data_IF_346793303433
#
_entry.id   IF_346793303433
#
_cell.length_a   1.000
_cell.length_b   1.000
_cell.length_c   1.000
_cell.angle_alpha   90.00
_cell.angle_beta   90.00
_cell.angle_gamma   90.00
#
_symmetry.space_group_name_H-M   'P 1'
#
loop_
_entity.id
_entity.type
_entity.pdbx_description
1 polymer ?
#
# COMPACT_ATOMS: atom_id res chain seq x y z
N UNK A 1 -13.03 -31.81 -19.04
CA UNK A 1 -12.71 -29.72 -19.35
C UNK A 1 -13.03 -29.42 -18.09
N UNK A 2 -11.57 -29.12 -18.05
CA UNK A 2 -11.99 -28.37 -16.20
C UNK A 2 -12.25 -26.97 -16.87
N UNK A 3 -12.59 -26.47 -16.06
CA UNK A 3 -12.61 -24.78 -16.46
C UNK A 3 -11.33 -23.76 -15.97
N UNK A 4 -11.20 -23.06 -16.47
CA UNK A 4 -10.17 -22.04 -15.76
C UNK A 4 -10.77 -21.49 -14.57
N UNK A 5 -9.37 -21.47 -13.99
CA UNK A 5 -9.53 -21.10 -12.84
C UNK A 5 -9.71 -19.41 -12.53
N UNK A 6 -10.55 -19.12 -11.64
CA UNK A 6 -10.42 -17.22 -11.39
C UNK A 6 -9.18 -16.65 -11.84
N UNK A 7 -9.07 -15.97 -12.79
CA UNK A 7 -7.81 -14.78 -13.33
C UNK A 7 -7.59 -14.13 -11.98
N UNK A 8 -6.62 -13.64 -11.36
CA UNK A 8 -5.73 -12.87 -10.48
C UNK A 8 -6.07 -11.73 -10.72
N UNK A 9 -6.88 -11.28 -9.10
CA UNK A 9 -7.12 -10.03 -9.13
C UNK A 9 -6.25 -9.10 -9.21
N UNK A 10 -5.43 -8.65 -10.24
CA UNK A 10 -4.54 -7.53 -10.58
C UNK A 10 -5.50 -6.61 -10.99
N UNK A 11 -6.46 -6.19 -11.23
CA UNK A 11 -7.06 -4.70 -11.52
C UNK A 11 -6.88 -3.98 -9.93
N UNK A 12 -6.40 -2.53 -10.27
CA UNK A 12 -6.46 -2.05 -8.93
C UNK A 12 -7.86 -1.48 -8.99
N UNK A 13 -8.01 -1.69 -7.42
CA UNK A 13 -9.29 -1.56 -6.96
C UNK A 13 -8.78 0.07 -6.22
N UNK A 14 -9.91 1.17 -6.32
CA UNK A 14 -9.42 2.23 -5.48
C UNK A 14 -9.93 2.25 -4.60
N UNK A 15 -9.15 2.62 -3.05
CA UNK A 15 -8.45 2.73 -1.78
C UNK A 15 -8.45 4.23 -0.89
N UNK A 16 -9.49 3.79 -0.27
CA UNK A 16 -9.75 5.61 0.57
C UNK A 16 -8.73 5.37 2.16
N UNK A 17 -7.90 6.47 2.43
CA UNK A 17 -7.49 6.46 3.78
C UNK A 17 -7.38 7.84 4.21
N UNK A 18 -7.63 7.97 5.20
CA UNK A 18 -7.19 9.34 5.82
C UNK A 18 -5.89 9.21 6.45
N UNK A 19 -5.27 10.68 5.85
CA UNK A 19 -3.90 11.24 6.31
C UNK A 19 -4.26 12.93 6.85
N UNK A 20 -3.22 12.92 7.92
CA UNK A 20 -3.19 14.49 8.13
C UNK A 20 -3.11 15.44 7.09
N UNK A 21 -3.95 16.62 7.27
CA UNK A 21 -3.39 17.58 6.40
C UNK A 21 -2.28 17.91 5.54
N UNK A 22 -1.69 18.50 6.73
CA UNK A 22 -0.10 18.86 6.62
C UNK A 22 0.72 17.83 6.19
N UNK A 23 0.97 16.61 6.51
CA UNK A 23 1.24 15.36 5.77
C UNK A 23 0.89 15.22 4.20
N UNK A 24 -0.54 15.32 3.90
CA UNK A 24 -0.73 15.07 2.49
C UNK A 24 -0.63 16.51 1.52
N UNK A 25 0.10 17.70 2.43
CA UNK A 25 0.59 18.72 1.40
C UNK A 25 2.04 18.13 0.91
N UNK A 26 2.72 17.63 2.28
CA UNK A 26 4.10 17.49 2.16
C UNK A 26 4.40 16.15 1.27
N UNK A 27 3.31 15.46 1.23
CA UNK A 27 3.82 13.91 0.47
C UNK A 27 3.19 14.56 -1.07
N UNK A 28 2.31 15.13 -1.49
CA UNK A 28 2.07 16.26 -2.70
C UNK A 28 3.29 17.09 -3.36
N UNK A 29 3.96 17.62 -2.15
CA UNK A 29 5.09 18.63 -2.93
C UNK A 29 6.46 17.79 -2.83
N UNK A 30 6.71 16.73 -2.10
CA UNK A 30 7.30 15.24 -2.68
C UNK A 30 7.37 15.08 -3.79
N UNK A 31 6.09 14.33 -4.16
CA UNK A 31 5.96 13.67 -5.53
C UNK A 31 5.91 14.64 -6.66
N UNK A 32 5.89 15.76 -6.41
CA UNK A 32 5.43 17.10 -7.71
C UNK A 32 6.97 16.98 -7.97
N UNK A 33 8.19 17.34 -7.08
CA UNK A 33 9.19 17.80 -7.04
C UNK A 33 9.99 16.42 -7.91
N UNK A 34 9.73 15.05 -7.50
CA UNK A 34 10.58 13.58 -7.54
C UNK A 34 10.07 12.92 -8.60
N UNK A 35 8.38 12.70 -9.27
CA UNK A 35 7.62 12.02 -9.73
C UNK A 35 8.52 11.70 -11.23
N UNK A 36 8.98 12.66 -11.60
CA UNK A 36 10.07 12.28 -12.91
C UNK A 36 10.94 11.44 -12.99
N UNK A 37 11.96 11.67 -11.12
CA UNK A 37 13.29 10.80 -11.13
C UNK A 37 12.78 9.58 -10.18
N UNK A 38 11.83 9.40 -10.10
CA UNK A 38 11.84 8.43 -9.10
C UNK A 38 10.72 7.53 -10.34
N UNK A 39 10.75 7.78 -11.23
CA UNK A 39 9.66 6.97 -12.83
C UNK A 39 8.18 6.53 -11.74
N UNK A 40 7.68 8.06 -11.18
CA UNK A 40 6.55 6.95 -10.54
C UNK A 40 5.34 7.56 -11.91
N UNK A 41 4.74 6.53 -12.08
CA UNK A 41 3.90 6.86 -13.22
C UNK A 41 2.41 7.75 -12.75
N UNK A 42 1.89 7.36 -11.51
CA UNK A 42 0.86 8.02 -10.63
C UNK A 42 1.04 8.45 -9.44
N UNK A 43 0.43 9.56 -9.20
CA UNK A 43 0.55 9.72 -7.42
C UNK A 43 0.10 8.36 -6.29
N UNK A 44 -1.02 7.43 -7.08
CA UNK A 44 -1.79 6.21 -6.88
C UNK A 44 -0.28 4.68 -6.78
N UNK A 45 0.31 5.03 -7.47
CA UNK A 45 1.73 4.22 -7.81
C UNK A 45 3.04 4.96 -7.08
N UNK A 46 3.30 6.00 -6.47
CA UNK A 46 3.85 6.77 -5.54
C UNK A 46 2.91 6.15 -3.89
N UNK A 47 1.82 6.37 -3.96
CA UNK A 47 1.55 5.67 -2.25
C UNK A 47 1.54 4.28 -2.19
N UNK A 48 1.25 3.61 -3.29
CA UNK A 48 1.31 2.49 -2.80
C UNK A 48 2.78 1.35 -2.95
N UNK A 49 3.52 1.80 -3.76
CA UNK A 49 5.24 2.00 -3.34
C UNK A 49 5.86 2.00 -2.12
N UNK A 50 4.95 3.66 -1.34
CA UNK A 50 5.45 3.92 -0.14
C UNK A 50 4.87 2.97 0.86
N UNK A 51 3.41 2.10 0.29
CA UNK A 51 3.01 0.87 1.69
C UNK A 51 3.34 -0.19 1.41
N UNK A 52 3.72 -0.60 0.49
CA UNK A 52 4.83 -1.96 0.42
C UNK A 52 5.92 -1.68 0.54
N UNK A 53 6.90 -0.42 0.87
CA UNK A 53 7.94 -0.56 1.57
C UNK A 53 7.87 -0.89 2.88
N UNK A 54 7.18 -0.10 3.25
CA UNK A 54 6.88 -0.48 4.81
C UNK A 54 6.57 -2.00 5.30
N UNK A 55 5.78 -2.75 4.04
CA UNK A 55 5.20 -3.88 3.74
C UNK A 55 6.85 -4.75 4.02
N UNK A 56 7.19 -4.31 3.14
CA UNK A 56 8.62 -5.00 2.71
C UNK A 56 9.67 -5.05 4.29
N UNK A 57 9.93 -3.79 4.62
CA UNK A 57 10.36 -3.65 6.17
C UNK A 57 9.66 -4.89 7.36
N UNK A 58 8.36 -4.82 7.14
CA UNK A 58 7.96 -5.50 8.24
C UNK A 58 8.01 -6.79 7.75
N UNK A 59 7.60 -7.72 7.16
CA UNK A 59 8.33 -8.96 6.20
C UNK A 59 9.46 -9.57 6.65
N UNK A 60 10.75 -8.20 6.44
CA UNK A 60 12.10 -8.45 6.95
C UNK A 60 12.13 -8.53 8.41
N UNK A 61 11.59 -7.65 8.88
CA UNK A 61 11.43 -7.76 10.83
C UNK A 61 10.87 -8.83 11.32
N UNK A 62 9.56 -9.18 10.99
CA UNK A 62 8.76 -9.96 11.80
C UNK A 62 8.34 -11.26 11.28
N UNK A 63 8.86 -11.48 10.02
CA UNK A 63 8.96 -12.62 9.22
C UNK A 63 9.79 -13.08 8.51
N UNK A 64 11.29 -13.21 8.87
CA UNK A 64 12.26 -13.66 8.24
C UNK A 64 12.23 -13.24 6.75
N UNK A 65 11.90 -12.20 6.51
CA UNK A 65 11.80 -11.60 4.89
C UNK A 65 10.55 -12.46 3.83
N UNK A 66 10.22 -13.32 4.87
CA UNK A 66 8.88 -14.08 3.80
C UNK A 66 7.45 -13.11 3.80
N UNK A 67 7.14 -13.47 2.68
CA UNK A 67 5.64 -12.72 2.74
C UNK A 67 4.67 -13.61 3.85
N UNK A 68 3.51 -12.24 3.98
CA UNK A 68 2.42 -12.99 4.63
C UNK A 68 1.86 -13.60 4.25
N UNK A 69 1.15 -14.76 4.45
CA UNK A 69 -0.35 -14.97 3.77
C UNK A 69 -1.38 -13.96 3.31
N UNK A 70 -1.73 -13.25 2.52
CA UNK A 70 -3.16 -12.41 2.32
C UNK A 70 -4.11 -13.33 2.76
N UNK A 71 -5.24 -12.98 3.54
CA UNK A 71 -6.51 -13.25 3.50
C UNK A 71 -7.51 -12.65 2.87
N UNK A 72 -8.88 -12.58 3.33
CA UNK A 72 -10.40 -12.20 2.81
C UNK A 72 -10.63 -11.67 3.73
N UNK A 73 -10.46 -11.71 5.13
CA UNK A 73 -11.20 -11.66 6.06
C UNK A 73 -10.15 -9.69 6.31
N UNK A 74 -11.72 -8.93 6.53
CA UNK A 74 -11.63 -7.32 6.98
C UNK A 74 -10.62 -7.37 7.92
N UNK A 75 -9.59 -6.12 7.99
CA UNK A 75 -9.49 -6.12 9.15
C UNK A 75 -10.25 -5.85 10.28
N UNK A 76 -10.10 -6.12 11.41
CA UNK A 76 -10.15 -5.31 12.46
C UNK A 76 -10.67 -4.15 12.76
N UNK A 77 -11.46 -3.35 13.46
CA UNK A 77 -11.70 -2.33 13.64
C UNK A 77 -10.43 -1.69 14.01
N UNK A 78 -9.97 -0.45 13.92
CA UNK A 78 -9.02 -0.12 14.33
C UNK A 78 -9.36 -0.01 16.16
N UNK A 79 -8.34 -0.57 16.73
CA UNK A 79 -8.34 -0.14 18.26
C UNK A 79 -7.89 1.25 18.81
N UNK A 80 -8.75 2.05 19.31
CA UNK A 80 -8.73 2.91 19.77
C UNK A 80 -7.36 3.19 20.68
N UNK A 81 -6.16 3.65 20.05
CA UNK A 81 -5.12 4.45 21.11
C UNK A 81 -5.37 5.09 21.94
N UNK A 82 -5.12 4.58 23.54
CA UNK A 82 -5.63 5.73 24.81
C UNK A 82 -3.98 6.34 24.35
N UNK A 83 -4.29 7.46 24.10
CA UNK A 83 -2.99 8.64 24.12
C UNK A 83 -2.56 8.98 25.61
#
# INVERSE_FOLDING_TARGET
MSAPGPLPDTAPKQVTFYMATDDLKRAKAAYTGTSGQEMDRSWSDFVSRAVLKEVERREGLYNEGGRYQGGTRNLAPGRKIRL
#
